data_IF_395520765581
#
_entry.id   IF_395520765581
#
_cell.length_a   1.000
_cell.length_b   1.000
_cell.length_c   1.000
_cell.angle_alpha   90.00
_cell.angle_beta   90.00
_cell.angle_gamma   90.00
#
_symmetry.space_group_name_H-M   'P 1'
#
loop_
_entity.id
_entity.type
_entity.pdbx_description
1 polymer ?
#
# COMPACT_ATOMS: atom_id res chain seq x y z
N UNK A 1 20.51 -33.17 -8.42
CA UNK A 1 20.71 -31.88 -8.75
C UNK A 1 19.77 -30.90 -9.73
N UNK A 2 18.25 -30.72 -8.99
CA UNK A 2 17.18 -30.54 -9.34
C UNK A 2 16.96 -28.76 -9.29
N UNK A 3 17.11 -28.49 -8.05
CA UNK A 3 16.24 -26.88 -7.76
C UNK A 3 17.04 -25.54 -8.86
N UNK A 4 18.01 -26.17 -9.72
CA UNK A 4 19.00 -24.95 -9.94
C UNK A 4 17.89 -24.86 -11.12
N UNK A 5 17.92 -25.62 -12.09
CA UNK A 5 16.75 -26.09 -13.45
C UNK A 5 15.62 -25.35 -13.21
N UNK A 6 14.91 -25.74 -12.14
CA UNK A 6 13.78 -25.17 -11.72
C UNK A 6 13.34 -23.65 -11.71
N UNK A 7 14.56 -23.18 -10.40
CA UNK A 7 14.67 -21.60 -10.67
C UNK A 7 15.24 -21.09 -12.14
N UNK A 8 15.73 -21.99 -13.23
CA UNK A 8 16.00 -21.23 -14.45
C UNK A 8 14.88 -20.79 -14.93
N UNK A 9 13.72 -22.16 -15.49
CA UNK A 9 12.18 -22.13 -16.15
C UNK A 9 11.58 -21.54 -15.15
N UNK A 10 11.16 -21.40 -14.13
CA UNK A 10 10.35 -20.66 -13.39
C UNK A 10 10.74 -18.68 -13.93
N UNK A 11 11.93 -18.42 -13.85
CA UNK A 11 12.01 -16.81 -14.09
C UNK A 11 12.23 -16.86 -15.75
N UNK A 12 12.84 -17.82 -16.61
CA UNK A 12 12.28 -17.79 -18.00
C UNK A 12 10.51 -17.48 -18.04
N UNK A 13 10.01 -18.26 -17.23
CA UNK A 13 8.23 -18.68 -17.44
C UNK A 13 7.81 -17.28 -17.21
N UNK A 14 8.13 -16.43 -15.64
CA UNK A 14 7.65 -15.21 -15.41
C UNK A 14 8.16 -14.21 -16.36
N UNK A 15 9.16 -14.14 -17.17
CA UNK A 15 9.45 -13.01 -18.22
C UNK A 15 8.52 -13.54 -19.51
N UNK A 16 7.60 -14.45 -20.04
CA UNK A 16 7.01 -14.72 -21.07
C UNK A 16 5.49 -14.37 -20.36
N UNK A 17 5.12 -14.53 -19.11
CA UNK A 17 4.01 -13.99 -18.70
C UNK A 17 3.74 -12.27 -18.46
N UNK A 18 3.58 -11.71 -19.68
CA UNK A 18 2.86 -10.59 -19.82
C UNK A 18 2.48 -9.68 -18.89
N UNK A 19 3.23 -9.57 -18.09
CA UNK A 19 2.30 -8.93 -17.37
C UNK A 19 1.88 -7.25 -17.65
N UNK A 20 0.34 -7.63 -18.35
CA UNK A 20 -0.29 -6.72 -18.68
C UNK A 20 -0.83 -5.31 -17.92
N UNK A 21 -0.31 -4.26 -17.93
CA UNK A 21 -0.63 -3.60 -16.73
C UNK A 21 -1.81 -2.50 -17.33
N UNK A 22 -2.77 -3.23 -16.36
CA UNK A 22 -4.02 -2.26 -16.63
C UNK A 22 -3.69 -0.86 -15.90
N UNK A 23 -4.41 0.15 -16.26
CA UNK A 23 -4.40 1.42 -15.99
C UNK A 23 -5.60 1.40 -15.23
N UNK A 24 -5.47 1.25 -13.47
CA UNK A 24 -6.69 1.49 -12.84
C UNK A 24 -6.68 3.33 -12.88
N UNK A 25 -7.85 3.82 -13.19
CA UNK A 25 -8.70 4.98 -12.84
C UNK A 25 -8.55 5.56 -11.26
N UNK A 26 -7.37 6.20 -10.91
CA UNK A 26 -7.16 6.79 -9.72
C UNK A 26 -8.56 7.76 -9.54
N UNK A 27 -9.49 7.98 -8.78
CA UNK A 27 -10.01 8.63 -8.29
C UNK A 27 -9.95 9.64 -7.23
N UNK A 28 -9.32 10.67 -7.84
CA UNK A 28 -9.05 11.84 -7.06
C UNK A 28 -9.68 12.69 -7.06
N UNK A 29 -10.26 12.73 -5.23
CA UNK A 29 -11.07 13.62 -4.66
C UNK A 29 -10.47 14.53 -4.80
N UNK A 30 -10.99 15.92 -5.80
CA UNK A 30 -10.77 17.18 -5.42
C UNK A 30 -11.22 17.78 -4.23
N UNK A 31 -12.05 17.22 -3.79
CA UNK A 31 -12.57 17.64 -2.17
C UNK A 31 -12.24 17.20 -1.59
N UNK A 32 -12.24 18.22 -0.48
CA UNK A 32 -11.55 17.29 1.48
C UNK A 32 -12.75 16.84 1.94
N UNK A 33 -13.23 15.94 1.59
CA UNK A 33 -14.16 15.39 1.93
C UNK A 33 -14.04 15.04 3.29
N UNK A 34 -13.28 14.71 4.11
CA UNK A 34 -13.31 14.34 5.43
C UNK A 34 -12.21 15.39 5.98
N UNK A 35 -11.93 16.38 5.60
CA UNK A 35 -11.37 17.91 6.28
C UNK A 35 -12.12 17.95 7.67
N UNK A 36 -10.82 17.55 8.85
CA UNK A 36 -10.98 17.71 10.42
C UNK A 36 -11.93 16.57 10.85
N UNK A 37 -11.95 15.42 10.36
CA UNK A 37 -11.91 14.00 10.28
C UNK A 37 -10.97 13.38 10.91
N UNK A 38 -11.16 12.33 12.24
CA UNK A 38 -9.88 11.47 12.36
C UNK A 38 -10.67 10.24 11.65
N UNK A 39 -9.10 9.22 11.25
CA UNK A 39 -9.42 8.05 10.79
C UNK A 39 -8.40 7.33 11.47
N UNK A 40 -9.15 6.39 11.67
CA UNK A 40 -7.86 4.80 12.02
C UNK A 40 -7.95 4.18 11.42
N UNK A 41 -6.94 3.54 10.93
CA UNK A 41 -6.92 2.67 9.92
C UNK A 41 -5.76 1.47 10.59
N UNK A 42 -6.43 0.43 10.82
CA UNK A 42 -5.92 -0.77 11.74
C UNK A 42 -4.84 -1.52 10.10
N UNK A 43 -3.45 -2.33 10.61
CA UNK A 43 -2.81 -2.67 9.57
C UNK A 43 -2.19 -1.68 8.51
N UNK A 44 -2.26 -0.31 8.67
CA UNK A 44 -1.69 1.01 8.11
C UNK A 44 -0.30 1.06 7.74
N UNK A 45 0.41 -0.86 8.08
CA UNK A 45 2.07 -0.17 7.97
C UNK A 45 2.05 -0.36 6.47
N UNK A 46 1.65 -1.25 5.96
CA UNK A 46 2.42 -1.74 4.63
C UNK A 46 1.02 -1.83 3.57
N UNK A 47 0.88 -2.17 2.69
CA UNK A 47 0.36 -2.95 1.58
C UNK A 47 -1.20 -1.86 0.93
N UNK A 48 -2.02 -2.44 1.48
CA UNK A 48 -3.76 -1.99 1.07
C UNK A 48 -3.87 -0.79 2.06
N UNK A 49 -3.39 -1.03 3.48
CA UNK A 49 -3.99 -0.49 4.25
C UNK A 49 -2.83 0.85 4.44
N UNK A 50 -1.54 0.65 3.82
CA UNK A 50 -0.76 2.29 3.89
C UNK A 50 -1.86 3.37 2.64
N UNK A 51 -1.87 2.51 1.64
CA UNK A 51 -2.39 3.47 0.32
C UNK A 51 -3.84 4.24 0.49
N UNK A 52 -5.19 2.88 1.81
CA UNK A 52 -5.83 3.71 2.20
C UNK A 52 -5.70 5.25 2.99
N UNK A 53 -4.75 4.76 4.18
CA UNK A 53 -4.04 5.90 4.93
C UNK A 53 -3.99 7.02 3.95
N UNK A 54 -3.03 6.70 3.24
CA UNK A 54 -2.66 8.09 2.00
C UNK A 54 -3.87 8.84 1.14
N UNK A 55 -4.89 7.73 1.39
CA UNK A 55 -6.06 8.38 0.48
C UNK A 55 -7.45 9.06 1.35
N UNK A 56 -6.91 8.53 2.55
CA UNK A 56 -8.03 9.39 3.99
C UNK A 56 -6.85 10.66 3.88
N UNK A 57 -5.50 11.00 4.06
CA UNK A 57 -4.84 11.68 4.03
C UNK A 57 -5.27 13.44 2.72
N UNK A 58 -5.11 12.89 2.29
CA UNK A 58 -5.09 13.49 0.79
C UNK A 58 -6.55 13.85 0.84
N UNK A 59 -7.53 13.74 1.02
CA UNK A 59 -9.22 13.62 1.48
C UNK A 59 -8.93 14.62 2.79
N UNK A 60 -8.13 14.68 3.55
CA UNK A 60 -7.98 15.96 4.04
C UNK A 60 -8.03 15.68 5.71
N UNK A 61 -8.50 14.44 5.99
CA UNK A 61 -8.41 13.14 7.16
C UNK A 61 -7.47 13.63 7.61
N UNK A 62 -7.20 13.81 9.10
CA UNK A 62 -6.16 13.11 10.14
C UNK A 62 -6.04 11.23 10.64
N UNK A 63 -5.06 11.40 10.22
CA UNK A 63 -5.37 9.58 10.21
C UNK A 63 -4.25 8.81 11.22
N UNK A 64 -4.67 7.95 11.82
CA UNK A 64 -3.96 7.26 12.75
C UNK A 64 -3.78 5.88 12.59
N UNK A 65 -2.47 5.14 12.47
CA UNK A 65 -2.25 4.18 11.99
C UNK A 65 -1.63 2.96 12.63
N UNK A 66 -2.63 1.37 12.74
CA UNK A 66 -2.06 0.45 13.82
C UNK A 66 -1.08 -0.36 13.27
N UNK A 67 -0.09 -0.80 13.77
CA UNK A 67 0.08 -2.54 13.08
C UNK A 67 1.09 -3.17 14.28
N UNK A 68 1.40 -4.50 13.71
CA UNK A 68 2.04 -5.23 14.76
C UNK A 68 3.50 -5.14 15.05
N UNK A 69 4.18 -4.43 13.87
CA UNK A 69 5.65 -4.00 14.30
C UNK A 69 5.85 -2.44 14.45
N UNK A 70 6.28 -2.15 15.86
CA UNK A 70 7.43 -1.07 15.92
C UNK A 70 7.96 -0.12 15.19
N UNK A 71 9.04 -1.21 14.11
CA UNK A 71 9.77 -0.71 13.05
C UNK A 71 9.11 -0.22 12.02
N UNK A 72 8.19 -1.14 11.60
CA UNK A 72 7.12 -0.77 10.24
C UNK A 72 6.48 0.86 10.50
N UNK A 73 6.13 0.83 11.93
CA UNK A 73 5.12 1.77 12.54
C UNK A 73 6.02 3.45 12.37
N UNK A 74 7.43 3.22 12.63
CA UNK A 74 8.44 4.27 12.69
C UNK A 74 8.45 4.44 11.60
N UNK A 75 8.75 3.55 10.35
CA UNK A 75 9.07 3.68 8.87
C UNK A 75 8.28 4.20 8.12
N UNK A 76 7.01 4.11 8.64
CA UNK A 76 5.85 4.86 7.49
C UNK A 76 5.54 6.13 7.33
N UNK A 77 5.95 7.01 9.12
CA UNK A 77 6.00 8.57 8.92
C UNK A 77 4.70 8.89 8.71
N UNK A 78 3.80 8.65 8.23
CA UNK A 78 2.16 9.07 8.39
C UNK A 78 1.62 9.41 9.78
N UNK A 79 1.79 10.65 10.24
CA UNK A 79 1.03 11.05 11.57
C UNK A 79 0.69 10.09 12.81
N UNK A 80 1.47 10.10 13.39
CA UNK A 80 1.15 9.34 14.59
C UNK A 80 1.07 10.16 16.04
N UNK A 81 -0.26 10.31 16.44
CA UNK A 81 -0.36 10.39 17.68
C UNK A 81 -0.86 9.27 18.26
#
# INVERSE_FOLDING_TARGET
MNNFIRRIVKRLFCLLVRKEKFAVPSIVYNNKLLEGRLALVSGGTSGIGLEIARAFLKTGAKVVISGSSETKLKSVGLFTT
#
